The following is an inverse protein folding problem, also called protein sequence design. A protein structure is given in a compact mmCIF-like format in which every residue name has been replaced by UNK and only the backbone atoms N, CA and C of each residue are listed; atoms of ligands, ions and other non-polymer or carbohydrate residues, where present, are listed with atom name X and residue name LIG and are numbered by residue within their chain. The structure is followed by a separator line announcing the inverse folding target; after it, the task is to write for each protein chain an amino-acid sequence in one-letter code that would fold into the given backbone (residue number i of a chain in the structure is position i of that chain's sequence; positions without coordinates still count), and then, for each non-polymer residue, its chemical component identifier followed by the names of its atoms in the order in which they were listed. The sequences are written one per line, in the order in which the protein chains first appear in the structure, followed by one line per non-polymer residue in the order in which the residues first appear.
data_IF_570665008766
#
_entry.id   IF_570665008766
#
_cell.length_a   1.000
_cell.length_b   1.000
_cell.length_c   1.000
_cell.angle_alpha   90.00
_cell.angle_beta   90.00
_cell.angle_gamma   90.00
#
_symmetry.space_group_name_H-M   'P 1'
#
loop_
_entity.id
_entity.type
_entity.pdbx_description
1 polymer ?
#
# COMPACT_ATOMS: atom_id res chain seq x y z
N UNK A 1 7.07 -1.85 -6.88
CA UNK A 1 6.47 -1.80 -5.16
C UNK A 1 7.52 -1.61 -4.09
N UNK A 2 8.56 -2.63 -4.02
CA UNK A 2 9.81 -3.13 -3.15
C UNK A 2 10.48 -2.07 -3.23
N UNK A 3 10.86 -1.61 -4.22
CA UNK A 3 11.57 -0.31 -3.97
C UNK A 3 11.05 0.91 -3.67
N UNK A 4 9.84 1.20 -4.00
CA UNK A 4 8.98 2.62 -3.51
C UNK A 4 9.00 2.30 -1.77
N UNK A 5 8.69 1.07 -1.76
CA UNK A 5 8.49 1.27 0.28
C UNK A 5 10.22 1.24 1.26
N UNK A 6 11.02 1.09 0.21
CA UNK A 6 12.66 0.95 0.71
C UNK A 6 12.54 2.58 0.62
N UNK A 7 12.08 3.27 -0.40
CA UNK A 7 12.35 4.59 -0.61
C UNK A 7 11.18 5.36 0.52
N UNK A 8 10.08 5.09 0.48
CA UNK A 8 8.92 5.49 1.93
C UNK A 8 9.64 5.50 2.85
N UNK A 9 10.20 3.91 3.51
CA UNK A 9 10.97 4.21 4.77
C UNK A 9 11.81 5.04 4.83
N UNK A 10 12.43 5.24 3.99
CA UNK A 10 13.76 6.12 4.26
C UNK A 10 12.95 7.53 4.58
N UNK A 11 12.26 8.10 3.72
CA UNK A 11 11.61 9.25 3.82
C UNK A 11 10.30 9.37 5.35
N UNK A 12 9.72 8.46 5.18
CA UNK A 12 8.86 8.39 6.93
C UNK A 12 10.29 8.57 8.12
N UNK A 13 10.68 8.11 7.59
CA UNK A 13 12.59 8.08 9.17
C UNK A 13 13.05 9.53 9.38
N UNK A 14 13.29 10.08 8.23
CA UNK A 14 14.17 11.35 7.47
C UNK A 14 13.20 12.48 7.37
N UNK A 15 12.00 12.79 6.89
CA UNK A 15 11.33 13.97 7.18
C UNK A 15 10.79 14.85 8.04
N UNK A 16 11.43 15.93 7.65
CA UNK A 16 10.45 16.96 9.12
C UNK A 16 9.42 17.14 8.69
N UNK A 17 8.95 16.46 9.95
CA UNK A 17 7.07 16.83 10.15
C UNK A 17 6.97 18.34 10.32
N UNK A 18 8.06 19.81 10.58
CA UNK A 18 7.69 20.66 10.46
C UNK A 18 7.08 21.39 9.34
N UNK A 19 6.25 21.70 9.13
CA UNK A 19 5.65 22.47 8.47
C UNK A 19 5.79 22.84 6.89
N UNK A 20 4.15 21.76 6.31
CA UNK A 20 4.01 21.59 5.25
C UNK A 20 2.70 21.40 5.05
N UNK A 21 1.97 22.47 4.90
CA UNK A 21 0.13 22.26 5.24
C UNK A 21 -0.14 22.60 3.88
N UNK A 22 -0.45 21.11 2.98
CA UNK A 22 -1.19 21.09 2.09
C UNK A 22 -2.87 20.54 2.56
N UNK A 23 -3.23 21.15 2.59
CA UNK A 23 -4.88 21.13 2.68
C UNK A 23 -5.37 19.98 1.74
N UNK A 24 -5.93 18.86 1.37
CA UNK A 24 -6.96 18.59 0.81
C UNK A 24 -8.42 18.88 0.95
N UNK A 25 -8.81 18.54 -0.62
CA UNK A 25 -10.44 18.79 -0.89
C UNK A 25 -11.31 18.50 0.65
N UNK A 26 -10.57 17.29 1.08
CA UNK A 26 -11.85 16.49 2.73
C UNK A 26 -10.98 17.14 3.87
N UNK A 27 -10.43 18.08 4.09
CA UNK A 27 -9.98 18.46 4.86
C UNK A 27 -9.17 18.60 6.18
N UNK A 28 -8.49 17.52 5.79
CA UNK A 28 -7.27 16.83 6.26
C UNK A 28 -5.69 17.14 6.13
N UNK A 29 -5.20 17.63 7.08
CA UNK A 29 -3.40 17.91 6.85
C UNK A 29 -2.80 16.90 6.24
N UNK A 30 -2.79 17.31 4.89
CA UNK A 30 -2.03 16.12 4.25
C UNK A 30 -0.58 16.61 4.47
N UNK A 31 -0.04 15.59 4.73
CA UNK A 31 1.56 15.76 5.10
C UNK A 31 2.24 15.91 3.70
N UNK A 32 3.15 16.54 3.84
CA UNK A 32 4.31 16.29 2.11
C UNK A 32 4.50 14.44 2.22
N UNK A 33 4.33 13.64 3.29
CA UNK A 33 4.58 12.44 2.85
C UNK A 33 3.96 11.18 2.61
N UNK A 34 2.74 11.90 2.89
CA UNK A 34 1.66 11.01 1.96
C UNK A 34 1.80 11.29 0.50
N UNK A 35 1.68 12.25 0.05
CA UNK A 35 1.99 12.95 -0.91
C UNK A 35 3.22 12.27 -1.82
N UNK A 36 4.34 12.35 -1.32
CA UNK A 36 5.56 11.52 -1.83
C UNK A 36 5.24 10.41 -2.07
N UNK A 37 4.58 9.71 -1.00
CA UNK A 37 4.42 7.94 -0.31
C UNK A 37 3.09 7.66 -1.91
N UNK A 38 2.34 8.29 -2.03
CA UNK A 38 1.49 7.86 -3.66
C UNK A 38 2.37 8.09 -4.25
N UNK A 39 2.78 9.52 -4.57
CA UNK A 39 3.69 9.74 -6.27
C UNK A 39 4.54 8.35 -6.46
N UNK A 40 5.54 7.74 -5.39
CA UNK A 40 6.38 6.75 -5.49
C UNK A 40 5.71 5.52 -6.10
N UNK A 41 4.77 5.17 -5.31
CA UNK A 41 3.71 4.14 -5.93
C UNK A 41 3.37 4.26 -7.13
N UNK A 42 2.55 5.13 -7.72
CA UNK A 42 2.26 5.27 -9.10
C UNK A 42 3.31 5.27 -10.08
N UNK A 43 4.46 5.74 -9.88
CA UNK A 43 5.75 5.87 -10.81
C UNK A 43 6.18 3.97 -10.01
N UNK A 44 5.94 3.38 -9.40
CA UNK A 44 6.61 2.24 -9.51
C UNK A 44 5.35 1.06 -10.07
N UNK A 45 4.46 1.81 -9.91
CA UNK A 45 3.28 0.53 -10.79
C UNK A 45 3.57 0.68 -12.65
N UNK A 46 3.57 2.34 -12.76
CA UNK A 46 3.34 2.83 -14.18
C UNK A 46 5.15 1.77 -14.59
N UNK A 47 5.73 2.01 -14.08
CA UNK A 47 7.73 0.99 -14.42
C UNK A 47 7.30 -0.11 -14.51
N UNK A 48 6.43 -0.46 -13.96
CA UNK A 48 6.49 -2.01 -13.83
C UNK A 48 5.96 -3.02 -15.53
N UNK A 49 5.28 -1.79 -15.93
CA UNK A 49 4.62 -2.50 -17.28
C UNK A 49 3.80 -3.34 -17.08
N UNK A 50 3.57 -4.42 -15.87
CA UNK A 50 1.76 -4.74 -15.76
C UNK A 50 0.72 -4.35 -14.88
N UNK A 51 0.99 -3.59 -14.50
CA UNK A 51 -0.51 -2.71 -14.03
C UNK A 51 -1.08 -1.64 -15.08
N UNK A 52 -1.96 -2.21 -15.47
CA UNK A 52 -3.28 -1.56 -16.31
C UNK A 52 -3.81 -0.19 -15.62
N UNK A 53 -4.60 -0.81 -14.64
CA UNK A 53 -4.85 0.51 -13.46
C UNK A 53 -4.91 0.60 -12.17
N UNK A 54 -4.44 1.84 -11.67
CA UNK A 54 -4.06 1.85 -10.62
C UNK A 54 -5.21 3.05 -9.75
N UNK A 55 -5.44 2.72 -8.33
CA UNK A 55 -5.86 3.91 -7.90
C UNK A 55 -5.63 3.96 -6.29
N UNK A 56 -5.52 5.42 -5.04
CA UNK A 56 -5.04 5.09 -4.24
C UNK A 56 -6.14 5.74 -3.69
N UNK A 57 -6.40 6.02 -2.07
CA UNK A 57 -7.11 6.78 -0.95
C UNK A 57 -6.46 8.08 -1.36
N UNK A 58 -5.49 8.72 -2.35
CA UNK A 58 -5.49 10.27 -2.40
C UNK A 58 -6.07 10.92 -4.05
N UNK A 59 -5.85 9.58 -4.49
CA UNK A 59 -6.32 9.73 -6.28
C UNK A 59 -7.82 8.37 -6.09
N UNK A 60 -8.77 8.72 -6.07
CA UNK A 60 -9.59 7.80 -5.57
C UNK A 60 -10.02 7.04 -7.94
N UNK A 61 -9.43 8.22 -8.55
CA UNK A 61 -10.20 8.14 -9.63
C UNK A 61 -9.13 6.79 -10.31
N UNK A 62 -9.47 5.91 -11.04
CA UNK A 62 -8.88 5.13 -11.97
C UNK A 62 -7.85 5.77 -12.97
N UNK A 63 -6.26 5.61 -12.56
CA UNK A 63 -5.27 5.80 -13.46
C UNK A 63 -4.83 4.87 -14.48
N UNK A 64 -4.93 5.19 -15.62
CA UNK A 64 -4.12 4.23 -16.51
C UNK A 64 -2.87 3.88 -16.29
N UNK A 65 -2.24 3.02 -16.07
CA UNK A 65 -0.61 2.87 -16.08
C UNK A 65 0.02 2.35 -17.09
N UNK A 66 -0.76 2.28 -18.05
CA UNK A 66 -0.19 1.70 -19.37
C UNK A 66 0.24 -0.04 -19.61
N UNK A 67 0.13 -0.98 -18.81
CA UNK A 67 0.14 -2.23 -18.28
C UNK A 67 -0.94 -2.80 -19.54
N UNK A 68 -0.87 -4.34 -19.86
CA UNK A 68 -1.95 -4.98 -20.67
C UNK A 68 -2.96 -4.93 -20.27
N UNK A 69 -4.11 -5.51 -20.74
CA UNK A 69 -5.52 -6.13 -19.79
C UNK A 69 -5.69 -7.11 -19.71
N UNK A 70 -4.87 -8.11 -20.48
CA UNK A 70 -4.80 -9.26 -20.63
C UNK A 70 -3.14 -9.82 -19.67
N UNK A 71 -3.38 -10.57 -18.63
CA UNK A 71 -2.14 -11.09 -18.21
C UNK A 71 -1.74 -9.88 -17.50
N UNK A 72 -2.29 -8.64 -17.57
CA UNK A 72 -1.93 -7.70 -16.56
C UNK A 72 -3.19 -7.31 -15.29
N UNK A 73 -2.59 -6.60 -14.28
CA UNK A 73 -3.24 -6.49 -13.11
C UNK A 73 -3.75 -4.82 -12.80
N UNK A 74 -4.36 -4.66 -11.58
CA UNK A 74 -4.89 -3.26 -11.47
C UNK A 74 -4.98 -3.79 -9.79
N UNK A 75 -4.35 -2.28 -9.27
CA UNK A 75 -3.74 -2.33 -7.91
C UNK A 75 -4.36 -0.74 -7.43
N UNK A 76 -5.46 -1.00 -6.23
CA UNK A 76 -5.15 -0.23 -5.26
C UNK A 76 -4.77 -0.40 -3.93
N UNK A 77 -4.36 1.06 -3.56
CA UNK A 77 -3.41 1.30 -2.43
C UNK A 77 -3.53 2.83 -1.22
N UNK A 78 -3.24 2.11 -0.09
CA UNK A 78 -3.37 3.54 0.62
C UNK A 78 -1.66 3.43 0.89
N UNK A 79 -1.29 4.81 0.54
CA UNK A 79 -0.06 5.28 0.66
C UNK A 79 0.61 5.39 1.69
N UNK A 80 0.08 5.50 2.61
CA UNK A 80 0.47 5.99 4.12
C UNK A 80 -0.62 5.78 5.23
N UNK A 81 -1.03 4.68 5.27
CA UNK A 81 -1.71 4.26 6.39
C UNK A 81 -0.89 4.64 7.63
N UNK A 82 -2.14 5.59 8.82
CA UNK A 82 -1.51 5.95 10.06
C UNK A 82 -0.44 7.20 9.91
N UNK A 83 -1.15 7.90 8.55
CA UNK A 83 -0.02 9.40 8.63
C UNK A 83 0.01 10.30 9.80
N UNK A 84 -1.61 10.68 10.02
CA UNK A 84 -1.46 11.35 11.35
C UNK A 84 -0.70 11.14 12.36
N UNK A 85 -0.67 10.02 12.68
CA UNK A 85 0.43 9.56 14.01
C UNK A 85 2.23 9.77 13.72
N UNK A 86 2.64 10.22 11.97
CA UNK A 86 3.96 10.00 11.88
C UNK A 86 4.59 11.02 13.18
N UNK A 87 4.13 12.02 13.22
CA UNK A 87 4.88 12.71 13.84
C UNK A 87 5.21 12.63 15.78
N UNK A 88 4.35 11.62 16.28
CA UNK A 88 3.81 10.61 17.40
C UNK A 88 5.57 9.39 17.44
N UNK A 89 6.16 9.45 16.25
CA UNK A 89 6.95 8.55 15.87
C UNK A 89 6.27 6.85 16.83
N UNK A 90 5.20 6.63 15.80
CA UNK A 90 4.34 5.40 16.37
C UNK A 90 4.77 5.03 14.62
N UNK A 91 4.44 2.93 14.52
CA UNK A 91 4.71 2.51 13.23
C UNK A 91 3.46 2.77 12.33
N UNK A 92 3.76 2.97 10.68
CA UNK A 92 3.08 3.42 10.09
C UNK A 92 2.87 2.35 8.98
N UNK A 93 2.62 2.64 7.60
CA UNK A 93 2.77 1.45 6.86
C UNK A 93 1.84 1.78 5.59
N UNK A 94 2.04 1.33 4.50
CA UNK A 94 1.33 1.36 2.99
C UNK A 94 0.91 0.01 2.88
N UNK A 95 -0.29 0.10 2.30
CA UNK A 95 -1.27 -1.07 1.98
C UNK A 95 -1.79 -1.69 0.58
N UNK A 96 -1.17 -2.34 -0.07
CA UNK A 96 -2.15 -2.17 -1.22
C UNK A 96 -2.53 -4.02 -1.92
N UNK A 97 -3.81 -3.93 -2.56
CA UNK A 97 -4.67 -5.07 -3.09
C UNK A 97 -3.97 -5.32 -4.44
N UNK A 98 -4.11 -6.49 -5.33
CA UNK A 98 -3.70 -6.69 -6.69
C UNK A 98 -4.81 -7.93 -6.88
N UNK A 99 -5.58 -6.93 -8.15
CA UNK A 99 -6.41 -8.16 -8.88
C UNK A 99 -6.22 -8.13 -9.98
N UNK A 100 -6.55 -9.31 -11.27
CA UNK A 100 -6.14 -9.16 -12.51
C UNK A 100 -7.15 -8.70 -13.33
N UNK A 101 -6.27 -8.20 -14.73
CA UNK A 101 -7.41 -7.78 -15.61
C UNK A 101 -7.04 -6.05 -15.12
N UNK A 102 -8.08 -5.21 -15.78
CA UNK A 102 -8.25 -4.05 -15.46
C UNK A 102 -9.06 -3.36 -14.57
N UNK A 103 -10.04 -4.26 -14.12
CA UNK A 103 -11.24 -3.65 -13.10
C UNK A 103 -10.67 -3.56 -11.52
N UNK A 104 -11.21 -2.51 -10.99
CA UNK A 104 -11.50 -2.18 -9.46
C UNK A 104 -12.28 -1.85 -9.15
N UNK A 105 -13.36 -1.97 -9.89
CA UNK A 105 -14.75 -1.90 -9.82
C UNK A 105 -15.83 -3.07 -9.88
N UNK A 106 -16.49 -3.40 -8.95
CA UNK A 106 -17.34 -4.35 -8.56
C UNK A 106 -16.32 -5.69 -8.72
N UNK A 107 -15.11 -5.80 -8.23
CA UNK A 107 -14.61 -6.80 -7.29
C UNK A 107 -14.84 -6.89 -6.15
N UNK A 108 -14.51 -7.84 -5.79
CA UNK A 108 -14.24 -8.34 -4.62
C UNK A 108 -12.77 -8.83 -3.68
N UNK A 109 -12.58 -8.95 -2.37
CA UNK A 109 -11.19 -8.86 -1.83
C UNK A 109 -11.33 -10.19 -1.92
N UNK A 110 -11.76 -11.25 -2.43
CA UNK A 110 -11.37 -12.94 -2.57
C UNK A 110 -11.24 -13.06 -3.94
N UNK A 111 -11.23 -12.15 -4.63
CA UNK A 111 -10.74 -11.92 -6.07
C UNK A 111 -9.14 -11.37 -6.09
N UNK A 112 -8.44 -10.99 -5.58
CA UNK A 112 -7.30 -10.93 -5.23
C UNK A 112 -5.82 -11.63 -5.55
N UNK A 113 -5.62 -11.62 -6.24
CA UNK A 113 -4.17 -12.27 -6.61
C UNK A 113 -3.22 -12.17 -5.42
N UNK A 114 -2.54 -11.26 -5.15
CA UNK A 114 -1.58 -10.67 -4.87
C UNK A 114 -2.32 -9.76 -3.46
N UNK A 115 -1.48 -9.29 -2.32
CA UNK A 115 -2.14 -8.72 -1.19
C UNK A 115 -0.82 -8.06 -0.56
N UNK A 116 -0.50 -7.04 0.04
CA UNK A 116 1.07 -6.36 0.73
C UNK A 116 0.71 -5.56 1.58
N UNK A 117 1.64 -5.51 2.68
CA UNK A 117 1.93 -4.16 3.05
C UNK A 117 3.05 -4.04 3.77
N UNK A 118 3.91 -2.81 3.46
CA UNK A 118 5.03 -2.22 4.01
C UNK A 118 5.05 -1.66 5.29
N UNK A 119 5.62 -2.12 6.40
CA UNK A 119 5.33 -1.28 7.92
C UNK A 119 6.87 -0.63 7.92
N UNK A 120 6.34 0.18 8.26
CA UNK A 120 7.30 1.23 9.26
C UNK A 120 7.46 1.70 10.33
N UNK A 121 8.00 0.61 10.98
CA UNK A 121 8.32 1.09 12.41
C UNK A 121 9.62 0.81 12.77
N UNK A 122 10.24 0.70 13.97
CA UNK A 122 11.98 0.20 14.40
C UNK A 122 12.46 -0.42 13.41
N UNK A 123 11.68 -0.93 12.97
CA UNK A 123 12.21 -1.98 11.22
C UNK A 123 11.38 -1.89 10.66
N UNK A 124 11.67 -1.81 9.16
CA UNK A 124 11.23 -1.88 8.01
C UNK A 124 10.75 -2.99 7.27
N UNK A 125 9.83 -3.61 7.31
CA UNK A 125 9.18 -4.84 6.93
C UNK A 125 8.17 -4.93 5.91
N UNK A 126 8.15 -5.76 4.93
CA UNK A 126 7.18 -5.72 3.75
C UNK A 126 6.22 -7.22 4.11
N UNK A 127 5.25 -7.25 4.15
CA UNK A 127 4.35 -8.97 4.15
C UNK A 127 3.59 -8.61 2.86
N UNK A 128 3.75 -9.64 2.44
CA UNK A 128 3.05 -10.38 0.97
C UNK A 128 2.17 -11.70 1.28
N UNK A 129 1.31 -11.43 0.93
CA UNK A 129 0.59 -12.88 0.60
C UNK A 129 0.07 -13.27 -0.84
N UNK A 130 0.03 -14.05 -1.47
CA UNK A 130 -0.15 -14.68 -3.13
C UNK A 130 -1.31 -15.65 -2.80
N UNK A 131 -2.24 -15.78 -3.89
CA UNK A 131 -3.41 -16.35 -4.09
C UNK A 131 -2.54 -18.48 -3.79
N UNK A 132 -2.11 -18.18 -4.73
CA UNK A 132 -1.03 -19.43 -5.56
C UNK A 132 0.39 -19.58 -4.28
N UNK A 133 0.28 -19.14 -3.26
CA UNK A 133 1.21 -19.44 -2.56
C UNK A 133 0.73 -19.45 -0.80
N UNK A 134 1.20 -20.75 -0.33
CA UNK A 134 0.54 -20.95 1.03
C UNK A 134 1.40 -20.01 1.46
N UNK A 135 0.09 -19.81 2.88
CA UNK A 135 0.67 -18.59 4.23
C UNK A 135 1.39 -17.13 3.46
N UNK A 136 2.01 -16.62 4.13
CA UNK A 136 2.34 -15.10 4.02
C UNK A 136 3.61 -15.25 4.37
N UNK A 137 4.34 -14.17 3.99
CA UNK A 137 5.74 -14.19 3.53
C UNK A 137 6.09 -12.86 4.03
N UNK A 138 7.10 -12.85 4.81
CA UNK A 138 7.51 -11.61 5.64
C UNK A 138 9.09 -10.83 5.21
N UNK A 139 9.25 -10.36 5.27
CA UNK A 139 10.66 -9.63 4.30
C UNK A 139 11.06 -7.91 5.19
N UNK A 140 12.46 -8.24 5.34
CA UNK A 140 12.72 -7.47 6.02
C UNK A 140 13.99 -6.59 5.49
N UNK A 141 13.63 -5.35 5.22
CA UNK A 141 14.35 -4.73 4.92
C UNK A 141 15.75 -4.28 5.48
N UNK A 142 17.57 -4.34 5.06
CA UNK A 142 18.49 -4.09 5.63
C UNK A 142 18.49 -2.74 5.60
N UNK A 143 19.57 -2.18 6.04
CA UNK A 143 20.17 -1.09 5.83
C UNK A 143 21.30 -1.12 4.97
N UNK A 144 21.65 -1.92 3.94
CA UNK A 144 22.08 -1.67 2.46
C UNK A 144 21.16 -1.69 1.69
N UNK A 145 19.98 -1.85 1.90
CA UNK A 145 18.76 -1.40 1.05
C UNK A 145 18.56 -2.54 0.32
N UNK A 146 18.62 -4.02 0.86
CA UNK A 146 19.01 -5.14 0.76
C UNK A 146 17.33 -5.77 1.42
N UNK A 147 16.46 -7.02 0.52
CA UNK A 147 14.83 -6.84 1.22
C UNK A 147 15.50 -8.89 1.41
N UNK A 148 15.60 -8.86 2.59
CA UNK A 148 15.78 -10.72 3.11
C UNK A 148 14.45 -11.18 3.88
N UNK A 149 14.26 -12.41 3.06
CA UNK A 149 13.16 -12.92 3.20
C UNK A 149 13.15 -13.65 4.95
N UNK A 150 13.04 -12.91 5.51
CA UNK A 150 12.91 -13.17 7.25
C UNK A 150 12.18 -14.00 7.57
N UNK A 151 10.61 -14.08 7.42
CA UNK A 151 9.98 -15.40 8.03
C UNK A 151 8.80 -15.57 7.21
N UNK A 152 8.17 -16.80 7.49
CA UNK A 152 6.80 -17.61 6.64
C UNK A 152 6.28 -17.54 7.61
N UNK A 153 5.03 -17.77 7.65
CA UNK A 153 3.59 -18.17 8.06
C UNK A 153 2.78 -19.32 7.60
N UNK A 154 3.01 -20.15 7.81
CA UNK A 154 1.85 -21.18 7.16
C UNK A 154 0.30 -21.32 7.81
N UNK A 155 0.15 -20.42 8.84
CA UNK A 155 -1.42 -20.26 9.19
C UNK A 155 -1.31 -19.03 10.53
N UNK A 156 -1.87 -17.33 9.40
CA UNK A 156 -1.95 -16.59 10.95
C UNK A 156 -3.05 -17.31 11.71
N UNK A 157 -2.70 -17.18 12.85
CA UNK A 157 -4.12 -17.49 13.82
C UNK A 157 -5.34 -16.10 13.57
N UNK A 158 -6.25 -15.90 12.95
CA UNK A 158 -6.87 -14.71 12.44
C UNK A 158 -7.52 -13.61 13.66
N UNK A 159 -7.06 -13.98 14.94
CA UNK A 159 -8.13 -13.03 15.57
C UNK A 159 -7.49 -11.65 15.85
N UNK A 160 -6.14 -11.36 15.35
CA UNK A 160 -5.84 -9.83 15.76
C UNK A 160 -5.67 -8.79 14.28
N UNK A 161 -4.98 -9.78 13.61
CA UNK A 161 -4.42 -8.85 12.44
C UNK A 161 -4.88 -8.54 11.28
N UNK A 162 -6.24 -9.35 11.06
CA UNK A 162 -7.65 -9.63 10.15
C UNK A 162 -8.35 -8.34 9.87
N UNK A 163 -8.55 -7.80 11.72
CA UNK A 163 -9.09 -6.42 11.43
C UNK A 163 -8.23 -5.15 10.62
N UNK A 164 -6.35 -5.26 10.68
CA UNK A 164 -6.28 -4.08 9.70
C UNK A 164 -6.44 -4.64 8.20
N UNK A 165 -5.84 -5.92 7.94
CA UNK A 165 -5.90 -6.12 6.32
C UNK A 165 -7.48 -6.06 5.27
N UNK A 166 -8.80 -7.03 6.61
CA UNK A 166 -9.75 -6.33 6.03
C UNK A 166 -10.69 -5.23 6.66
N UNK A 167 -10.50 -4.88 7.45
CA UNK A 167 -10.38 -3.08 7.79
C UNK A 167 -9.92 -2.00 6.75
N UNK A 168 -8.69 -1.94 6.49
CA UNK A 168 -8.71 -1.69 5.45
C UNK A 168 -9.13 -1.94 4.06
N UNK A 169 -9.72 -2.39 3.56
CA UNK A 169 -10.39 -3.35 2.41
C UNK A 169 -11.45 -2.82 3.13
N UNK A 170 -12.34 -2.66 4.07
CA UNK A 170 -13.34 -2.38 4.49
C UNK A 170 -12.88 -0.49 4.31
N UNK A 171 -12.12 0.10 4.49
CA UNK A 171 -11.88 1.33 4.65
C UNK A 171 -11.74 1.96 3.10
N UNK A 172 -10.78 1.49 2.34
CA UNK A 172 -10.29 1.38 1.12
C UNK A 172 -11.76 1.41 0.41
N UNK A 173 -12.72 0.24 0.80
CA UNK A 173 -14.29 0.09 -0.10
C UNK A 173 -15.56 1.28 0.35
N UNK A 174 -15.19 1.61 2.12
CA UNK A 174 -16.26 1.98 2.19
C UNK A 174 -15.95 3.69 2.29
N UNK A 175 -15.04 4.18 2.11
CA UNK A 175 -14.68 5.32 1.49
C UNK A 175 -15.39 5.48 0.18
N UNK A 176 -15.88 4.61 -0.92
CA UNK A 176 -16.07 4.50 -2.16
C UNK A 176 -17.77 4.25 -1.67
N UNK A 177 -18.34 3.86 -0.62
CA UNK A 177 -19.54 4.20 -0.61
C UNK A 177 -20.27 4.97 0.10
N UNK A 178 -19.51 6.43 0.30
CA UNK A 178 -20.04 7.63 0.16
C UNK A 178 -19.86 8.47 -0.68
N UNK A 179 -19.68 8.10 -2.25
CA UNK A 179 -19.66 9.21 -3.47
C UNK A 179 -20.09 7.72 -5.08
N UNK A 180 -21.72 7.69 -3.55
CA UNK A 180 -22.95 7.13 -4.58
C UNK A 180 -24.17 7.60 -4.23
#
# INVERSE_FOLDING_TARGET
MGEAIRTIAFKVRTASCGGTQCVNSFGDEQLAVDMLANKLLFEALEYSHFCKNACSEEVPELQDMGGPVEGGFSVAFDPLDGSSIVDTNFSVGTIFGVWPGEKLTGVRGRDQVAAAMGVYGPRTTYILALKDAPGTHEFLLLDEGLILHYAYFSSISYRSRQKAFLSSYTFLCSKKQRIT
#
